data_IF_256618782045
#
_entry.id   IF_256618782045
#
_cell.length_a   1.000
_cell.length_b   1.000
_cell.length_c   1.000
_cell.angle_alpha   90.00
_cell.angle_beta   90.00
_cell.angle_gamma   90.00
#
_symmetry.space_group_name_H-M   'P 1'
#
loop_
_entity.id
_entity.type
_entity.pdbx_description
1 polymer ?
#
# COMPACT_ATOMS: atom_id res chain seq x y z
N UNK A 1 0.09 -14.45 44.28
CA UNK A 1 -0.85 -14.25 43.86
C UNK A 1 -0.71 -12.58 43.13
N UNK A 2 -0.27 -12.34 42.34
CA UNK A 2 0.02 -10.98 42.09
C UNK A 2 0.39 -11.03 40.84
N UNK A 3 -0.11 -11.80 40.04
CA UNK A 3 -0.17 -11.96 38.58
C UNK A 3 -1.08 -11.83 37.60
N UNK A 4 -2.58 -11.95 38.92
CA UNK A 4 -3.37 -12.14 38.35
C UNK A 4 -4.81 -10.63 38.29
N UNK A 5 -4.26 -9.81 38.92
CA UNK A 5 -4.61 -8.70 39.10
C UNK A 5 -4.09 -7.62 37.72
N UNK A 6 -2.70 -8.12 37.93
CA UNK A 6 -2.15 -7.25 36.46
C UNK A 6 -2.50 -7.68 35.03
N UNK A 7 -2.67 -8.37 34.56
CA UNK A 7 -3.50 -8.85 33.35
C UNK A 7 -5.15 -8.12 33.47
N UNK A 8 -5.59 -8.33 34.32
CA UNK A 8 -7.09 -8.28 34.01
C UNK A 8 -6.91 -6.56 33.98
N UNK A 9 -6.07 -5.25 34.60
CA UNK A 9 -6.51 -4.50 34.16
C UNK A 9 -5.97 -3.91 33.08
N UNK A 10 -4.42 -4.84 32.87
CA UNK A 10 -3.90 -4.70 31.02
C UNK A 10 -5.42 -4.79 29.97
N UNK A 11 -6.14 -6.57 30.03
CA UNK A 11 -6.80 -6.36 29.30
C UNK A 11 -7.74 -5.26 29.38
N UNK A 12 -8.65 -4.79 30.22
CA UNK A 12 -9.68 -3.63 30.38
C UNK A 12 -9.36 -2.48 29.33
N UNK A 13 -8.13 -2.63 29.90
CA UNK A 13 -7.57 -0.96 29.03
C UNK A 13 -7.27 -1.00 27.79
N UNK A 14 -6.93 -2.21 27.06
CA UNK A 14 -7.06 -2.50 25.90
C UNK A 14 -8.40 -2.62 25.40
N UNK A 15 -9.20 -2.90 25.85
CA UNK A 15 -10.94 -3.39 25.54
C UNK A 15 -11.37 -1.70 25.58
N UNK A 16 -10.90 -0.72 26.49
CA UNK A 16 -10.97 0.58 26.09
C UNK A 16 -10.62 1.46 24.69
N UNK A 17 -9.28 1.54 24.43
CA UNK A 17 -9.19 1.56 23.54
C UNK A 17 -9.22 0.84 22.28
N UNK A 18 -9.59 0.08 22.31
CA UNK A 18 -10.16 -0.80 21.32
C UNK A 18 -11.65 -0.47 20.72
N UNK A 19 -12.68 -0.34 21.62
CA UNK A 19 -13.53 0.39 21.74
C UNK A 19 -13.55 2.04 21.51
N UNK A 20 -12.80 2.80 21.55
CA UNK A 20 -12.61 4.39 21.13
C UNK A 20 -11.89 4.18 19.78
N UNK A 21 -11.33 3.53 19.37
CA UNK A 21 -10.80 2.89 17.82
C UNK A 21 -11.99 2.97 17.07
N UNK A 22 -13.03 2.21 17.97
CA UNK A 22 -14.32 1.86 16.72
C UNK A 22 -15.12 3.16 16.94
N UNK A 23 -15.16 3.26 17.83
CA UNK A 23 -15.93 4.61 18.21
C UNK A 23 -15.77 6.15 17.26
N UNK A 24 -14.11 5.93 16.97
CA UNK A 24 -13.67 6.90 16.12
C UNK A 24 -13.35 6.65 14.80
N UNK A 25 -13.78 5.06 14.45
CA UNK A 25 -14.10 4.97 12.99
C UNK A 25 -15.25 4.81 12.52
N UNK A 26 -16.67 4.96 13.77
CA UNK A 26 -17.88 5.20 13.36
C UNK A 26 -18.47 6.69 13.03
N UNK A 27 -17.88 7.40 13.84
CA UNK A 27 -18.01 8.23 13.61
C UNK A 27 -17.23 9.02 12.33
N UNK A 28 -16.24 8.90 12.03
CA UNK A 28 -15.01 8.61 10.70
C UNK A 28 -16.44 8.77 9.50
N UNK A 29 -16.73 7.82 9.44
CA UNK A 29 -18.19 6.60 8.29
C UNK A 29 -19.20 7.82 8.20
N UNK A 30 -19.62 7.98 9.52
CA UNK A 30 -20.84 8.71 9.72
C UNK A 30 -20.65 10.44 9.26
N UNK A 31 -19.58 10.66 9.80
CA UNK A 31 -18.88 12.05 8.91
C UNK A 31 -18.65 12.01 7.55
N UNK A 32 -18.12 11.13 6.87
CA UNK A 32 -17.88 10.38 5.16
C UNK A 32 -19.22 10.87 4.93
N UNK A 33 -20.58 9.76 5.65
CA UNK A 33 -21.50 9.75 4.59
C UNK A 33 -22.49 11.46 5.03
N UNK A 34 -22.34 12.33 6.04
CA UNK A 34 -22.63 13.19 5.93
C UNK A 34 -22.08 14.08 4.89
N UNK A 35 -20.94 13.72 4.73
CA UNK A 35 -19.96 15.07 3.93
C UNK A 35 -20.62 14.77 2.40
N UNK A 36 -20.71 13.14 1.52
CA UNK A 36 -21.43 12.61 0.62
C UNK A 36 -22.49 13.11 0.27
N UNK A 37 -23.20 12.91 1.19
CA UNK A 37 -24.45 13.42 1.23
C UNK A 37 -25.16 15.03 0.95
N UNK A 38 -23.95 15.83 1.33
CA UNK A 38 -23.83 17.59 0.99
C UNK A 38 -22.83 18.40 -0.24
N UNK A 39 -22.15 17.52 -0.26
CA UNK A 39 -20.96 17.77 -1.60
C UNK A 39 -20.80 17.07 -2.90
N UNK A 40 -21.46 15.60 -2.37
CA UNK A 40 -21.22 14.70 -4.19
C UNK A 40 -21.81 14.78 -5.15
N UNK A 41 -20.62 14.85 -6.16
CA UNK A 41 -21.27 15.39 -7.00
C UNK A 41 -21.46 14.31 -8.28
N UNK A 42 -22.08 13.59 -8.04
CA UNK A 42 -22.79 12.71 -8.87
C UNK A 42 -23.90 13.01 -9.73
N UNK A 43 -24.31 12.55 -10.86
CA UNK A 43 -24.92 12.72 -11.96
C UNK A 43 -26.81 12.36 -11.84
N UNK A 44 -26.57 10.75 -11.09
CA UNK A 44 -27.68 10.11 -10.59
C UNK A 44 -27.66 10.15 -9.43
N UNK A 45 -28.88 9.89 -8.84
CA UNK A 45 -28.68 9.57 -7.67
C UNK A 45 -27.94 7.93 -6.97
N UNK A 46 -28.77 7.20 -7.96
CA UNK A 46 -27.79 5.91 -7.62
C UNK A 46 -26.52 5.76 -7.07
N UNK A 47 -25.72 6.69 -7.91
CA UNK A 47 -24.01 6.80 -8.11
C UNK A 47 -23.87 6.97 -6.71
N UNK A 48 -24.57 7.93 -5.86
CA UNK A 48 -23.86 8.39 -4.51
C UNK A 48 -24.12 7.05 -3.91
N UNK A 49 -25.43 6.03 -3.78
CA UNK A 49 -25.81 5.10 -3.41
C UNK A 49 -25.11 4.07 -3.55
N UNK A 50 -24.19 3.48 -4.82
CA UNK A 50 -23.35 3.04 -4.80
C UNK A 50 -21.59 3.01 -4.19
N UNK A 51 -21.21 4.26 -4.04
CA UNK A 51 -20.26 4.74 -3.89
C UNK A 51 -20.23 4.72 -2.18
N UNK A 52 -21.54 5.37 -1.53
CA UNK A 52 -21.70 5.33 -0.33
C UNK A 52 -21.50 2.96 0.21
N UNK A 53 -22.13 2.84 -0.52
CA UNK A 53 -22.20 1.01 -0.61
C UNK A 53 -20.59 0.75 -0.67
N UNK A 54 -19.93 0.92 -1.88
CA UNK A 54 -18.54 0.79 -1.41
C UNK A 54 -17.57 1.10 -0.10
N UNK A 55 -18.07 2.64 0.86
CA UNK A 55 -17.63 3.01 1.87
C UNK A 55 -17.81 1.85 2.57
N UNK A 56 -19.08 1.60 2.81
CA UNK A 56 -19.39 1.00 4.20
C UNK A 56 -18.73 -0.67 3.74
N UNK A 57 -18.84 -1.29 2.67
CA UNK A 57 -18.10 -2.51 2.42
C UNK A 57 -17.06 -2.43 2.78
N UNK A 58 -15.64 -1.55 2.65
CA UNK A 58 -14.52 -1.00 2.86
C UNK A 58 -14.13 -1.11 4.05
N UNK A 59 -15.06 -0.34 5.07
CA UNK A 59 -15.23 -0.02 6.29
C UNK A 59 -15.50 -0.79 7.07
N UNK A 60 -16.26 -2.06 6.72
CA UNK A 60 -16.61 -2.94 7.74
C UNK A 60 -16.15 -3.34 8.25
N UNK A 61 -14.82 -4.36 7.76
CA UNK A 61 -13.84 -5.06 8.46
C UNK A 61 -12.90 -5.01 9.17
N UNK A 62 -12.42 -3.37 9.33
CA UNK A 62 -11.77 -2.60 9.96
C UNK A 62 -12.98 -2.30 11.21
N UNK A 63 -13.50 -1.72 10.85
CA UNK A 63 -14.90 -1.93 12.54
C UNK A 63 -14.74 -2.48 13.01
N UNK A 64 -15.24 -3.59 12.60
CA UNK A 64 -15.40 -5.37 13.10
C UNK A 64 -13.93 -5.64 13.96
N UNK A 65 -12.77 -5.03 13.28
CA UNK A 65 -11.23 -5.27 13.93
C UNK A 65 -11.44 -4.48 15.36
N UNK A 66 -11.62 -3.32 14.94
CA UNK A 66 -11.58 -1.81 16.20
C UNK A 66 -12.42 -2.49 17.30
N UNK A 67 -13.49 -2.91 16.80
CA UNK A 67 -14.57 -3.37 17.98
C UNK A 67 -13.86 -4.72 18.59
N UNK A 68 -13.33 -5.87 17.98
CA UNK A 68 -12.89 -7.00 19.25
C UNK A 68 -11.78 -7.16 19.65
N UNK A 69 -10.78 -6.26 19.48
CA UNK A 69 -9.85 -5.96 20.22
C UNK A 69 -8.60 -7.09 19.90
N UNK A 70 -8.99 -8.24 19.07
CA UNK A 70 -8.01 -8.75 18.29
C UNK A 70 -6.41 -8.66 18.07
N UNK A 71 -5.62 -9.15 18.57
CA UNK A 71 -4.20 -8.69 18.34
C UNK A 71 -3.54 -9.03 16.89
N UNK A 72 -4.09 -9.37 16.38
CA UNK A 72 -4.28 -10.26 14.96
C UNK A 72 -3.94 -8.71 13.75
N UNK A 73 -2.83 -8.73 13.37
CA UNK A 73 -2.84 -7.77 12.18
C UNK A 73 -3.78 -7.54 11.30
N UNK A 74 -4.25 -6.19 11.23
CA UNK A 74 -5.51 -5.87 10.28
C UNK A 74 -4.95 -5.99 8.79
N UNK A 75 -4.55 -7.17 8.16
CA UNK A 75 -4.24 -7.03 6.57
C UNK A 75 -5.03 -6.75 5.88
N UNK A 76 -6.12 -7.70 6.07
CA UNK A 76 -7.45 -7.78 5.42
C UNK A 76 -8.59 -6.58 5.23
N UNK A 77 -8.36 -5.86 6.58
CA UNK A 77 -8.69 -4.56 6.70
C UNK A 77 -8.31 -3.46 6.18
N UNK A 78 -6.82 -3.34 6.19
CA UNK A 78 -6.29 -2.52 5.22
C UNK A 78 -6.41 -2.64 3.79
N UNK A 79 -6.19 -3.47 2.98
CA UNK A 79 -7.39 -4.22 1.82
C UNK A 79 -8.18 -3.52 1.37
N UNK A 80 -9.05 -3.62 2.41
CA UNK A 80 -10.18 -3.71 2.02
C UNK A 80 -10.36 -2.06 2.41
N UNK A 81 -10.20 -0.98 3.21
CA UNK A 81 -10.32 0.02 3.26
C UNK A 81 -9.18 1.16 2.17
N UNK A 82 -8.40 0.41 1.19
CA UNK A 82 -7.45 1.04 -0.15
C UNK A 82 -8.61 1.05 -1.14
N UNK A 83 -9.91 0.19 -0.69
CA UNK A 83 -11.12 0.56 -1.96
C UNK A 83 -11.48 2.11 -2.04
N UNK A 84 -11.75 2.82 -0.95
CA UNK A 84 -12.29 3.40 -0.41
C UNK A 84 -11.73 5.10 -1.49
N UNK A 85 -10.35 4.99 -1.69
CA UNK A 85 -9.36 6.61 -1.86
C UNK A 85 -9.49 5.54 -3.39
N UNK A 86 -9.12 4.45 -3.62
CA UNK A 86 -9.00 4.11 -5.17
C UNK A 86 -10.48 4.54 -5.98
N UNK A 87 -11.74 3.77 -5.63
CA UNK A 87 -12.69 3.94 -6.18
C UNK A 87 -13.85 4.07 -5.71
N UNK A 88 -14.10 4.53 -4.42
CA UNK A 88 -15.51 5.57 -4.11
C UNK A 88 -15.31 6.77 -3.89
N UNK A 89 -14.16 7.43 -3.74
CA UNK A 89 -14.02 8.94 -3.17
C UNK A 89 -14.03 9.49 -4.52
N UNK A 90 -13.55 8.77 -5.85
CA UNK A 90 -13.71 9.05 -6.92
C UNK A 90 -14.72 9.23 -7.86
N UNK A 91 -15.69 8.10 -7.86
CA UNK A 91 -16.58 8.22 -8.16
C UNK A 91 -17.32 9.50 -7.55
N UNK A 92 -17.35 9.27 -5.75
CA UNK A 92 -18.41 10.79 -5.34
C UNK A 92 -18.14 11.82 -5.82
N UNK A 93 -16.50 12.41 -6.08
CA UNK A 93 -16.44 13.50 -6.27
C UNK A 93 -15.90 14.13 -7.66
N UNK A 94 -16.98 13.74 -8.96
CA UNK A 94 -17.17 14.16 -10.10
C UNK A 94 -15.59 14.25 -10.33
N UNK A 95 -14.53 13.02 -10.40
CA UNK A 95 -13.43 13.35 -10.72
C UNK A 95 -13.39 13.33 -12.54
N UNK A 96 -12.30 14.43 -12.95
CA UNK A 96 -12.40 14.46 -14.57
C UNK A 96 -12.34 13.74 -15.23
N UNK A 97 -11.86 12.31 -14.83
CA UNK A 97 -11.75 11.10 -15.93
C UNK A 97 -13.18 10.82 -16.07
N UNK A 98 -14.38 10.95 -15.12
CA UNK A 98 -15.18 10.62 -15.41
C UNK A 98 -16.11 11.21 -16.82
N UNK A 99 -15.76 12.77 -17.42
CA UNK A 99 -16.52 13.53 -17.85
C UNK A 99 -16.64 12.86 -18.80
N UNK A 100 -17.81 13.03 -19.55
CA UNK A 100 -18.26 12.19 -21.05
C UNK A 100 -18.14 10.63 -20.77
N UNK A 101 -17.84 10.00 -19.33
CA UNK A 101 -18.79 8.21 -19.30
C UNK A 101 -20.00 8.59 -19.30
N UNK A 102 -21.00 7.23 -19.68
CA UNK A 102 -22.42 7.03 -19.54
C UNK A 102 -22.74 6.91 -17.80
N UNK A 103 -23.95 6.97 -17.72
CA UNK A 103 -24.39 6.90 -16.43
C UNK A 103 -24.55 5.66 -16.04
N UNK A 104 -24.43 4.45 -17.31
CA UNK A 104 -25.34 3.29 -17.16
C UNK A 104 -24.03 2.53 -17.23
N UNK A 105 -22.30 2.55 -17.95
CA UNK A 105 -20.97 2.26 -17.85
C UNK A 105 -20.54 2.56 -16.22
N UNK A 106 -20.78 3.87 -15.23
CA UNK A 106 -20.96 4.33 -14.25
C UNK A 106 -21.35 3.13 -12.92
N UNK A 107 -22.59 2.82 -13.80
CA UNK A 107 -23.40 1.77 -12.67
C UNK A 107 -22.64 0.62 -12.62
N UNK A 108 -22.65 0.27 -13.78
CA UNK A 108 -21.96 -1.25 -14.07
C UNK A 108 -20.60 -1.33 -13.60
N UNK A 109 -19.90 -0.28 -13.39
CA UNK A 109 -18.39 0.06 -12.97
C UNK A 109 -18.25 -0.33 -11.26
N UNK A 110 -19.56 0.31 -10.93
CA UNK A 110 -19.61 0.42 -9.45
C UNK A 110 -20.36 -0.84 -8.77
N UNK A 111 -20.67 -1.24 -9.54
CA UNK A 111 -21.30 -2.74 -9.39
C UNK A 111 -20.26 -3.88 -9.55
N UNK A 112 -19.42 -3.54 -10.32
CA UNK A 112 -17.65 -4.35 -10.56
C UNK A 112 -17.46 -4.40 -9.30
N UNK A 113 -17.45 -3.28 -8.60
CA UNK A 113 -16.23 -2.83 -7.58
C UNK A 113 -17.08 -3.74 -6.28
N UNK A 114 -18.48 -3.51 -6.07
CA UNK A 114 -19.40 -3.81 -4.89
C UNK A 114 -19.42 -5.52 -4.85
N UNK A 115 -19.24 -6.27 -6.31
CA UNK A 115 -19.18 -7.44 -6.24
C UNK A 115 -17.91 -8.13 -5.72
N UNK A 116 -16.52 -7.38 -6.23
CA UNK A 116 -15.60 -7.95 -5.72
C UNK A 116 -15.23 -7.50 -4.01
N UNK A 117 -15.87 -6.50 -3.76
CA UNK A 117 -15.68 -6.54 -1.88
C UNK A 117 -16.58 -7.40 -1.45
N UNK A 118 -18.00 -7.78 -1.85
CA UNK A 118 -18.68 -8.47 -1.30
C UNK A 118 -18.14 -10.32 -1.48
N UNK A 119 -17.62 -10.68 -2.88
CA UNK A 119 -16.79 -11.69 -2.34
C UNK A 119 -15.71 -11.90 -1.65
N UNK A 120 -15.14 -10.67 -1.84
CA UNK A 120 -13.86 -10.66 -0.66
C UNK A 120 -14.10 -10.81 1.06
N UNK A 121 -15.34 -9.90 1.27
CA UNK A 121 -15.90 -10.42 2.31
C UNK A 121 -16.75 -11.77 2.62
N UNK A 122 -17.32 -12.21 1.67
CA UNK A 122 -18.05 -13.78 2.26
C UNK A 122 -16.59 -14.68 2.31
N UNK A 123 -16.06 -14.27 1.19
CA UNK A 123 -14.46 -15.77 1.38
C UNK A 123 -13.89 -15.51 2.57
N UNK A 124 -13.61 -14.03 2.91
CA UNK A 124 -12.70 -13.86 4.40
C UNK A 124 -13.59 -14.37 5.24
N UNK A 125 -14.86 -14.13 5.63
CA UNK A 125 -15.55 -14.93 6.38
C UNK A 125 -15.70 -16.40 6.38
N UNK A 126 -16.07 -16.58 5.38
CA UNK A 126 -16.47 -18.19 5.31
C UNK A 126 -15.46 -18.96 5.28
N UNK A 127 -14.08 -18.45 4.88
CA UNK A 127 -12.81 -19.59 4.85
C UNK A 127 -12.31 -20.09 6.60
N UNK A 128 -12.53 -21.56 6.90
CA UNK A 128 -12.01 -22.01 8.02
C UNK A 128 -10.63 -21.53 8.16
N UNK A 129 -9.83 -21.41 9.54
CA UNK A 129 -8.62 -21.15 9.44
C UNK A 129 -8.30 -21.72 11.00
N UNK A 130 -7.52 -22.28 11.43
CA UNK A 130 -6.50 -22.36 13.19
C UNK A 130 -5.27 -21.89 13.09
N UNK A 131 -4.67 -21.27 13.90
CA UNK A 131 -3.26 -20.78 13.96
C UNK A 131 -2.18 -22.30 13.79
N UNK A 132 -1.52 -21.93 13.43
CA UNK A 132 -0.36 -22.77 13.06
C UNK A 132 0.34 -22.43 14.29
N UNK A 133 1.18 -24.45 14.88
CA UNK A 133 1.80 -24.00 15.35
C UNK A 133 3.49 -24.68 15.33
N UNK A 134 3.54 -24.59 13.94
CA UNK A 134 4.94 -24.93 13.76
C UNK A 134 6.00 -23.98 13.63
N UNK A 135 7.26 -24.61 14.07
CA UNK A 135 8.92 -23.37 14.35
C UNK A 135 8.89 -22.24 13.39
N UNK A 136 8.24 -22.34 12.37
CA UNK A 136 8.04 -20.92 11.47
C UNK A 136 7.13 -20.41 11.93
N UNK A 137 5.65 -20.27 12.69
CA UNK A 137 4.82 -19.04 13.32
C UNK A 137 5.11 -19.22 14.52
N UNK A 138 5.93 -19.79 15.60
CA UNK A 138 6.01 -20.28 16.74
C UNK A 138 7.60 -19.42 17.32
N UNK A 139 8.67 -19.92 16.59
CA UNK A 139 9.66 -19.70 17.09
C UNK A 139 10.53 -18.08 16.49
N UNK A 140 10.86 -17.32 17.60
CA UNK A 140 11.57 -16.27 17.15
C UNK A 140 12.81 -16.41 16.82
N UNK A 141 13.46 -15.82 15.42
CA UNK A 141 14.58 -15.22 14.63
C UNK A 141 15.96 -14.55 15.52
N UNK A 142 15.04 -13.87 16.69
CA UNK A 142 15.90 -12.27 17.16
C UNK A 142 14.53 -12.67 18.23
N UNK A 143 15.71 -12.93 19.71
CA UNK A 143 14.65 -12.86 21.18
C UNK A 143 15.28 -11.93 22.33
N UNK A 144 16.56 -11.47 22.02
CA UNK A 144 17.51 -11.09 22.63
C UNK A 144 18.03 -9.72 22.04
N UNK A 145 18.08 -8.64 22.19
CA UNK A 145 17.83 -7.30 21.63
C UNK A 145 17.39 -7.00 20.26
N UNK A 146 16.51 -7.68 20.23
CA UNK A 146 15.49 -6.84 18.72
C UNK A 146 15.67 -6.00 18.44
N UNK A 147 15.48 -4.82 19.48
CA UNK A 147 15.08 -3.43 19.50
C UNK A 147 16.35 -2.52 18.75
N UNK A 148 17.93 -3.03 19.48
CA UNK A 148 19.17 -2.96 18.79
C UNK A 148 19.24 -3.13 17.12
N UNK A 149 18.65 -4.51 16.55
CA UNK A 149 18.69 -4.87 15.61
C UNK A 149 17.99 -4.15 14.53
N UNK A 150 16.75 -3.97 14.75
CA UNK A 150 15.61 -3.02 14.32
C UNK A 150 16.59 -1.68 14.13
N UNK A 151 16.75 -1.01 15.15
CA UNK A 151 17.74 0.32 14.71
C UNK A 151 18.83 0.22 14.20
N UNK A 152 19.46 -0.74 13.89
CA UNK A 152 20.52 -0.76 13.03
C UNK A 152 20.49 -1.15 11.58
N UNK A 153 19.54 -2.04 11.54
CA UNK A 153 18.54 -2.05 10.14
C UNK A 153 18.15 -0.61 9.57
N UNK A 154 17.57 0.47 10.52
CA UNK A 154 17.60 1.92 10.09
C UNK A 154 18.59 2.06 9.68
N UNK A 155 19.22 1.90 10.31
CA UNK A 155 20.76 2.71 10.04
C UNK A 155 21.11 2.47 8.91
N UNK A 156 21.56 1.00 8.91
CA UNK A 156 22.32 0.64 6.87
C UNK A 156 20.89 0.56 6.18
N UNK A 157 19.72 1.19 6.21
CA UNK A 157 18.27 1.32 5.23
C UNK A 157 19.00 2.77 4.94
N UNK A 158 19.30 3.77 5.61
CA UNK A 158 19.48 5.47 5.63
C UNK A 158 20.86 5.43 5.22
N UNK A 159 21.99 4.64 5.37
CA UNK A 159 22.94 4.67 4.53
C UNK A 159 23.14 4.43 3.51
N UNK A 160 22.34 3.20 2.82
CA UNK A 160 21.75 2.95 1.48
C UNK A 160 21.16 3.55 0.83
N UNK A 161 20.58 4.29 1.19
CA UNK A 161 19.58 5.66 0.58
C UNK A 161 20.60 6.75 0.38
N UNK A 162 21.59 7.01 1.17
CA UNK A 162 22.47 8.15 0.91
C UNK A 162 23.28 7.54 0.33
N UNK A 163 24.46 6.57 0.45
CA UNK A 163 24.69 6.14 -0.75
C UNK A 163 24.40 5.95 -1.97
N UNK A 164 23.17 5.42 -2.80
CA UNK A 164 22.32 5.27 -3.67
C UNK A 164 22.27 6.37 -4.20
N UNK A 165 21.45 7.97 -3.28
CA UNK A 165 21.50 9.39 -4.48
C UNK A 165 22.96 9.84 -4.45
N UNK A 166 24.15 10.12 -3.53
CA UNK A 166 24.98 10.52 -3.49
C UNK A 166 26.44 9.94 -4.00
N UNK A 167 26.73 9.02 -4.54
CA UNK A 167 27.81 8.57 -4.65
C UNK A 167 26.84 7.37 -5.95
N UNK A 168 28.33 7.26 -7.00
CA UNK A 168 28.23 5.97 -7.63
C UNK A 168 28.87 4.42 -7.57
N UNK A 169 29.01 4.36 -5.74
CA UNK A 169 29.54 3.27 -5.21
C UNK A 169 28.80 1.85 -5.52
N UNK A 170 27.48 2.39 -5.94
CA UNK A 170 26.75 0.66 -6.32
C UNK A 170 26.32 0.82 -7.61
N UNK A 171 27.25 -0.48 -8.33
CA UNK A 171 27.19 -0.79 -9.88
C UNK A 171 25.44 -1.08 -10.16
N UNK A 172 25.21 -0.12 -11.26
CA UNK A 172 23.96 -0.22 -11.91
C UNK A 172 23.02 -1.20 -11.36
N UNK A 173 23.70 -2.49 -12.34
CA UNK A 173 22.96 -3.99 -11.97
C UNK A 173 22.70 -4.49 -10.38
N UNK A 174 23.31 -3.93 -9.63
CA UNK A 174 23.04 -4.24 -8.57
C UNK A 174 21.89 -3.23 -7.37
N UNK A 175 21.71 -2.22 -7.89
CA UNK A 175 20.90 -1.10 -7.54
C UNK A 175 19.46 -1.65 -7.42
N UNK A 176 18.90 -2.53 -8.15
CA UNK A 176 17.43 -3.32 -7.92
C UNK A 176 17.45 -4.19 -6.57
N UNK A 177 18.30 -4.96 -6.69
CA UNK A 177 18.48 -6.40 -5.62
C UNK A 177 18.77 -5.87 -4.36
N UNK A 178 20.38 -4.54 -4.32
CA UNK A 178 20.05 -3.63 -2.96
C UNK A 178 19.04 -2.91 -2.40
N UNK A 179 18.30 -2.20 -3.42
CA UNK A 179 17.08 -1.58 -2.73
C UNK A 179 16.23 -2.37 -2.40
N UNK A 180 15.76 -3.72 -3.27
CA UNK A 180 15.02 -4.41 -2.36
C UNK A 180 15.33 -5.03 -1.19
N UNK A 181 16.50 -5.82 -0.82
CA UNK A 181 17.09 -5.75 0.65
C UNK A 181 16.92 -4.68 1.68
N UNK A 182 17.37 -3.51 1.13
CA UNK A 182 17.10 -2.73 2.06
C UNK A 182 16.02 -2.11 2.74
N UNK A 183 15.41 -1.97 1.37
CA UNK A 183 14.05 -1.34 1.67
C UNK A 183 13.15 -2.54 2.75
N UNK A 184 13.24 -3.71 2.10
CA UNK A 184 12.42 -5.06 3.30
C UNK A 184 12.77 -4.69 4.75
N UNK A 185 14.65 -4.76 4.49
CA UNK A 185 14.67 -4.68 6.19
C UNK A 185 14.17 -3.01 6.97
N UNK A 186 14.04 -1.95 6.15
CA UNK A 186 13.71 -0.72 6.27
C UNK A 186 11.88 -0.93 7.03
N UNK A 187 11.34 -1.61 6.05
CA UNK A 187 10.10 -1.57 6.87
C UNK A 187 9.71 -3.05 7.47
N UNK A 188 10.38 -4.09 7.68
CA UNK A 188 10.29 -4.46 9.24
C UNK A 188 10.56 -3.66 10.39
N UNK A 189 11.93 -3.33 9.87
CA UNK A 189 11.99 -2.10 11.41
C UNK A 189 11.70 -1.23 11.74
N UNK A 190 10.69 -0.31 10.61
CA UNK A 190 9.75 0.94 11.08
C UNK A 190 8.55 0.37 11.15
N UNK A 191 7.98 -0.97 11.08
CA UNK A 191 6.33 -1.76 11.61
C UNK A 191 6.92 -1.91 12.71
N UNK A 192 8.04 -2.92 13.45
CA UNK A 192 7.96 -3.53 14.39
C UNK A 192 8.72 -2.45 15.40
N UNK A 193 9.28 -1.62 15.10
CA UNK A 193 9.73 -0.37 16.16
C UNK A 193 7.99 0.63 16.31
N UNK A 194 7.63 0.98 15.50
CA UNK A 194 6.16 1.74 15.80
C UNK A 194 5.19 0.59 16.15
N UNK A 195 5.00 -0.48 16.24
CA UNK A 195 4.21 -1.42 17.09
C UNK A 195 4.81 -1.44 18.23
N UNK A 196 6.43 -1.59 18.79
CA UNK A 196 6.37 -1.87 20.22
C UNK A 196 6.37 -0.16 20.97
N UNK A 197 6.00 0.63 20.03
CA UNK A 197 6.02 1.96 20.50
C UNK A 197 4.60 2.32 21.04
N UNK A 198 3.68 1.37 20.16
CA UNK A 198 1.82 1.97 20.18
C UNK A 198 1.73 0.46 21.67
N UNK A 199 2.70 -0.54 21.69
CA UNK A 199 2.97 -1.46 23.07
C UNK A 199 3.51 -0.80 24.26
N UNK A 200 3.66 0.65 24.33
CA UNK A 200 4.43 0.82 25.47
C UNK A 200 5.79 0.22 26.17
N UNK A 201 6.23 -0.87 24.74
CA UNK A 201 7.71 -1.45 25.05
C UNK A 201 8.64 -0.57 24.83
N UNK A 202 8.72 0.33 24.00
CA UNK A 202 9.71 1.17 23.13
C UNK A 202 10.53 2.21 24.42
N UNK A 203 11.80 1.88 24.79
CA UNK A 203 12.25 2.93 25.53
C UNK A 203 11.95 4.58 24.70
N UNK A 204 12.32 5.41 25.70
CA UNK A 204 12.21 6.85 25.00
C UNK A 204 13.08 7.33 24.15
N UNK A 205 14.77 7.01 23.91
CA UNK A 205 15.50 6.83 23.18
C UNK A 205 15.09 6.31 21.41
N UNK A 206 14.83 5.45 21.81
CA UNK A 206 14.47 4.82 20.35
C UNK A 206 13.24 5.34 20.10
N UNK A 207 12.40 5.83 20.41
CA UNK A 207 11.38 6.34 20.11
C UNK A 207 11.77 7.70 19.09
N UNK A 208 12.82 8.80 20.01
CA UNK A 208 13.34 9.71 19.08
C UNK A 208 14.14 9.44 17.94
N UNK A 209 14.94 8.30 18.00
CA UNK A 209 15.54 7.46 16.97
C UNK A 209 15.13 7.09 16.19
N UNK A 210 13.84 6.53 16.12
CA UNK A 210 12.87 5.96 15.29
C UNK A 210 11.80 7.25 14.58
N UNK A 211 11.08 8.35 15.55
CA UNK A 211 11.15 9.44 14.30
C UNK A 211 12.04 10.19 13.44
N UNK A 212 13.05 10.26 14.22
CA UNK A 212 14.27 11.00 13.44
C UNK A 212 14.93 9.85 12.06
N UNK A 213 14.69 9.40 12.25
CA UNK A 213 14.93 8.12 11.26
C UNK A 213 14.24 8.36 10.09
N UNK A 214 12.65 8.08 10.54
CA UNK A 214 11.47 8.42 9.58
C UNK A 214 11.62 9.66 8.73
N UNK A 215 12.16 11.05 9.23
CA UNK A 215 12.01 12.19 8.85
C UNK A 215 13.57 11.81 8.14
N UNK A 216 14.49 11.79 8.61
CA UNK A 216 15.82 11.67 7.68
C UNK A 216 15.39 10.99 6.10
N UNK A 217 14.69 9.37 6.88
CA UNK A 217 14.19 8.69 5.18
C UNK A 217 13.30 9.82 4.60
N UNK A 218 12.75 10.23 4.93
CA UNK A 218 11.43 11.19 4.29
C UNK A 218 12.29 12.36 3.40
N UNK A 219 13.12 13.32 3.92
CA UNK A 219 14.16 13.83 3.78
C UNK A 219 14.92 13.54 2.10
N UNK A 220 15.57 12.11 2.67
CA UNK A 220 16.19 11.23 1.42
C UNK A 220 15.31 11.02 0.58
N UNK A 221 14.30 10.15 0.58
CA UNK A 221 13.66 9.86 -0.57
C UNK A 221 13.02 10.79 -1.50
N UNK A 222 12.33 11.66 -0.72
CA UNK A 222 11.73 12.44 -1.25
C UNK A 222 12.62 13.77 -2.52
N UNK A 223 13.29 13.55 -2.42
CA UNK A 223 14.74 14.62 -3.26
C UNK A 223 14.54 13.55 -4.29
N UNK A 224 13.97 12.08 -4.25
CA UNK A 224 14.55 11.24 -5.47
C UNK A 224 13.39 11.93 -6.54
N UNK A 225 12.47 12.89 -6.16
CA UNK A 225 10.95 12.67 -6.66
C UNK A 225 10.06 12.01 -7.15
N UNK A 226 10.15 10.61 -6.08
CA UNK A 226 9.47 9.52 -6.06
C UNK A 226 8.81 9.56 -4.68
N UNK A 227 7.33 10.15 -4.41
CA UNK A 227 6.88 10.31 -3.33
C UNK A 227 6.19 9.02 -2.35
N UNK A 228 5.98 7.34 -3.64
CA UNK A 228 5.59 6.42 -3.11
C UNK A 228 6.52 5.92 -1.78
N UNK A 229 7.26 5.81 -1.93
CA UNK A 229 8.31 4.79 -0.98
C UNK A 229 8.07 6.14 0.54
N UNK A 230 8.34 6.75 0.18
CA UNK A 230 8.25 8.01 1.61
C UNK A 230 7.02 7.95 2.15
N UNK A 231 5.99 7.87 1.53
CA UNK A 231 4.02 7.63 1.74
C UNK A 231 3.81 6.50 2.14
N UNK A 232 4.63 5.35 1.59
CA UNK A 232 4.71 3.62 1.99
C UNK A 232 5.17 4.03 3.52
N UNK A 233 6.31 4.42 3.83
CA UNK A 233 7.11 4.55 5.09
C UNK A 233 6.16 5.23 6.09
N UNK A 234 5.45 6.05 6.15
CA UNK A 234 4.62 6.74 6.83
C UNK A 234 3.49 6.07 6.66
N UNK A 235 2.68 5.55 6.24
CA UNK A 235 1.29 4.56 6.33
C UNK A 235 2.21 3.47 7.26
N UNK A 236 3.32 3.01 6.90
CA UNK A 236 3.82 1.75 7.64
C UNK A 236 4.15 2.35 9.01
N UNK A 237 4.53 2.87 9.35
CA UNK A 237 4.85 3.46 11.19
C UNK A 237 3.19 3.89 11.91
N UNK A 238 2.11 4.43 10.96
CA UNK A 238 1.01 4.78 11.53
C UNK A 238 0.19 3.17 11.85
N UNK A 239 0.06 2.24 10.58
CA UNK A 239 -0.30 0.89 10.94
C UNK A 239 0.50 0.36 11.96
N UNK A 240 1.70 0.38 12.26
CA UNK A 240 2.66 -0.58 13.26
C UNK A 240 2.22 -0.15 14.53
N UNK A 241 2.01 1.59 14.94
CA UNK A 241 1.75 1.86 15.74
C UNK A 241 0.02 1.84 16.17
N UNK A 242 -0.98 2.12 15.62
CA UNK A 242 -2.20 1.91 15.87
C UNK A 242 -2.81 0.18 15.49
N UNK A 243 -2.30 -0.83 15.02
CA UNK A 243 -2.47 -1.95 15.07
C UNK A 243 -2.16 -2.31 16.95
N UNK A 244 -1.35 -1.98 17.99
CA UNK A 244 -1.15 -2.22 18.69
C UNK A 244 -1.48 -1.64 19.91
N UNK A 245 -2.03 -0.19 19.76
CA UNK A 245 -2.11 1.11 20.30
C UNK A 245 -3.35 1.32 20.50
N UNK A 246 -4.17 0.94 19.40
CA UNK A 246 -5.51 1.12 19.13
C UNK A 246 -5.95 2.15 18.94
N UNK A 247 -5.03 3.36 18.77
CA UNK A 247 -5.48 4.81 18.57
C UNK A 247 -4.79 5.16 17.24
N UNK A 248 -5.77 6.05 16.81
CA UNK A 248 -5.04 7.04 15.20
C UNK A 248 -4.05 8.15 15.69
N UNK A 249 -2.54 8.18 14.97
CA UNK A 249 -2.00 9.58 15.60
C UNK A 249 -2.23 10.78 14.84
N UNK A 250 -3.42 11.42 14.77
CA UNK A 250 -3.85 12.08 14.43
C UNK A 250 -2.91 13.15 13.88
N UNK A 251 -2.07 13.56 14.52
CA UNK A 251 -1.28 14.87 14.28
C UNK A 251 0.16 14.03 13.47
N UNK A 252 0.57 12.94 13.44
CA UNK A 252 2.06 12.86 12.12
C UNK A 252 0.22 12.80 10.85
N UNK A 253 -0.46 11.96 10.92
CA UNK A 253 -1.25 11.56 9.89
C UNK A 253 -1.95 13.63 8.96
N UNK A 254 -2.33 14.27 9.45
CA UNK A 254 -2.54 15.41 9.25
C UNK A 254 -1.26 16.24 8.67
N UNK A 255 0.09 16.09 9.47
CA UNK A 255 1.26 16.77 9.13
C UNK A 255 1.78 15.96 7.85
N UNK A 256 2.11 14.71 7.82
CA UNK A 256 1.88 13.92 6.37
C UNK A 256 0.70 14.12 5.14
N UNK A 257 -0.70 14.33 5.58
CA UNK A 257 -0.86 14.84 4.21
C UNK A 257 -0.67 16.53 3.83
N UNK A 258 -0.62 17.09 5.01
CA UNK A 258 -0.61 18.44 4.21
C UNK A 258 0.78 18.90 3.66
N UNK A 259 1.83 17.67 3.97
CA UNK A 259 3.54 17.41 3.49
C UNK A 259 2.93 17.09 2.00
N UNK A 260 2.53 15.99 2.04
CA UNK A 260 2.36 14.99 0.57
C UNK A 260 1.81 15.94 -0.22
N UNK A 261 0.52 16.44 0.19
CA UNK A 261 -0.77 17.05 -0.74
C UNK A 261 -0.09 18.58 -1.29
N UNK A 262 1.01 18.97 -0.82
CA UNK A 262 1.43 20.11 -0.90
C UNK A 262 2.88 19.84 -1.95
N UNK A 263 3.44 18.85 -1.75
CA UNK A 263 4.48 18.62 -2.62
C UNK A 263 4.02 18.27 -3.64
N UNK A 264 3.18 17.11 -4.07
CA UNK A 264 2.42 16.65 -5.40
C UNK A 264 2.16 17.46 -6.15
N UNK A 265 1.85 18.94 -5.92
CA UNK A 265 1.32 19.85 -6.39
C UNK A 265 2.32 20.41 -7.54
N UNK A 266 3.82 20.51 -7.06
CA UNK A 266 5.10 20.68 -7.66
C UNK A 266 5.89 19.83 -8.16
N UNK A 267 5.25 18.45 -8.07
CA UNK A 267 6.32 17.77 -8.51
C UNK A 267 6.48 17.37 -10.37
N UNK A 268 5.37 18.07 -11.43
CA UNK A 268 5.44 17.94 -12.29
C UNK A 268 6.50 19.02 -12.81
N UNK A 269 6.55 20.20 -12.34
CA UNK A 269 6.98 20.98 -12.48
C UNK A 269 8.76 20.52 -11.93
N UNK A 270 8.91 20.38 -11.37
CA UNK A 270 10.41 19.60 -10.37
C UNK A 270 10.53 18.58 -11.22
N UNK A 271 10.19 17.47 -11.57
CA UNK A 271 10.34 16.87 -12.87
C UNK A 271 11.04 17.05 -14.20
N UNK A 272 10.21 17.84 -15.05
CA UNK A 272 10.74 18.91 -15.92
C UNK A 272 12.19 19.33 -15.89
N UNK A 273 12.55 20.10 -14.55
CA UNK A 273 13.60 20.68 -14.81
C UNK A 273 15.45 19.95 -14.31
N UNK A 274 14.84 18.99 -13.12
CA UNK A 274 15.41 17.54 -12.67
C UNK A 274 15.51 16.49 -13.12
N UNK A 275 14.57 15.87 -13.75
CA UNK A 275 14.76 14.39 -14.13
C UNK A 275 15.31 14.39 -14.51
N UNK A 276 16.10 12.63 -14.65
CA UNK A 276 16.71 12.20 -16.20
C UNK A 276 16.24 10.74 -16.37
N UNK A 277 15.81 11.07 -17.71
CA UNK A 277 14.99 9.43 -18.23
C UNK A 277 15.42 8.23 -18.34
N UNK A 278 17.24 8.28 -18.38
CA UNK A 278 18.02 7.36 -18.53
C UNK A 278 18.44 6.83 -17.16
N UNK A 279 18.26 7.38 -16.05
CA UNK A 279 18.76 6.97 -14.67
C UNK A 279 17.09 6.52 -14.06
N UNK A 280 16.34 7.25 -14.37
CA UNK A 280 15.04 7.72 -13.69
C UNK A 280 15.18 8.42 -12.41
N UNK A 281 16.12 8.62 -12.27
CA UNK A 281 16.63 9.88 -11.07
C UNK A 281 16.33 11.12 -11.57
N UNK A 282 16.57 12.39 -10.22
CA UNK A 282 16.84 13.46 -10.76
C UNK A 282 18.46 13.31 -11.15
N UNK A 283 18.51 14.53 -12.57
CA UNK A 283 20.18 14.53 -13.12
C UNK A 283 20.73 14.35 -12.22
N UNK A 284 22.18 13.68 -12.06
CA UNK A 284 23.26 13.64 -11.65
C UNK A 284 24.16 15.22 -11.24
N UNK A 285 24.16 15.65 -9.97
CA UNK A 285 24.52 16.88 -9.57
C UNK A 285 23.70 17.24 -8.32
N UNK A 286 22.53 16.79 -7.98
CA UNK A 286 22.59 17.24 -5.97
C UNK A 286 23.28 16.78 -5.41
N UNK A 287 24.05 17.65 -5.46
CA UNK A 287 24.95 17.38 -3.94
C UNK A 287 24.45 17.56 -2.55
N UNK A 288 24.86 17.19 -1.41
CA UNK A 288 24.21 17.61 -0.34
C UNK A 288 23.79 18.79 0.05
N UNK A 289 24.96 19.79 -0.39
CA UNK A 289 24.64 20.90 -0.18
C UNK A 289 23.58 21.76 -0.63
N UNK A 290 23.17 21.22 -2.20
CA UNK A 290 21.98 21.76 -2.71
C UNK A 290 21.18 21.16 -2.40
N UNK A 291 20.80 20.57 -1.39
CA UNK A 291 19.24 20.23 -0.94
C UNK A 291 18.45 20.94 -0.37
N UNK A 292 18.77 22.21 0.66
CA UNK A 292 18.13 22.85 1.07
C UNK A 292 17.67 24.35 0.02
N UNK A 293 17.98 24.57 -1.56
CA UNK A 293 17.45 25.07 -2.42
C UNK A 293 16.78 24.39 -3.17
N UNK A 294 17.08 22.98 -3.23
CA UNK A 294 16.18 22.00 -3.76
C UNK A 294 14.82 21.56 -3.44
N UNK A 295 14.31 22.18 -2.01
CA UNK A 295 13.50 21.74 -1.27
C UNK A 295 13.13 23.36 -1.09
N UNK A 296 13.45 24.20 -0.81
CA UNK A 296 13.01 25.77 -1.38
C UNK A 296 12.33 25.84 -2.71
N UNK A 297 13.09 25.63 -4.08
CA UNK A 297 12.75 25.64 -5.48
C UNK A 297 11.39 24.56 -5.38
N UNK A 298 10.87 23.28 -4.98
CA UNK A 298 10.18 22.52 -4.80
C UNK A 298 8.50 22.74 -3.88
N UNK A 299 8.68 23.72 -2.80
CA UNK A 299 8.05 24.41 -2.00
C UNK A 299 7.45 25.29 -2.52
N UNK A 300 8.00 26.25 -3.35
CA UNK A 300 7.51 27.54 -3.91
C UNK A 300 6.98 27.67 -5.04
N UNK A 301 7.10 26.08 -6.15
CA UNK A 301 6.80 25.86 -7.34
C UNK A 301 5.05 25.22 -7.32
N UNK A 302 5.23 24.57 -5.88
CA UNK A 302 4.18 23.76 -5.31
C UNK A 302 2.70 24.68 -5.10
N UNK A 303 3.19 26.05 -4.14
CA UNK A 303 2.64 26.90 -3.48
C UNK A 303 1.95 27.66 -4.93
N UNK A 304 2.90 27.88 -6.01
CA UNK A 304 2.53 28.55 -6.93
C UNK A 304 1.09 27.95 -7.66
N UNK A 305 1.64 26.77 -8.16
CA UNK A 305 0.32 25.67 -8.82
C UNK A 305 -0.89 25.44 -7.80
N UNK A 306 -0.60 26.03 -6.85
CA UNK A 306 -2.00 25.80 -6.08
C UNK A 306 -3.05 27.36 -5.94
N UNK A 307 -1.80 28.05 -6.98
CA UNK A 307 -2.85 29.82 -6.68
C UNK A 307 -3.59 29.70 -8.20
N UNK A 308 -2.41 29.40 -9.53
CA UNK A 308 -2.74 29.08 -10.81
C UNK A 308 -4.17 28.58 -10.85
N UNK A 309 -5.43 29.44 -11.43
CA UNK A 309 -6.83 28.72 -11.81
C UNK A 309 -6.71 28.11 -12.76
N UNK A 310 -5.73 28.59 -13.79
CA UNK A 310 -6.12 27.94 -15.53
C UNK A 310 -6.13 26.37 -15.56
N UNK A 311 -5.33 25.41 -14.53
CA UNK A 311 -5.92 23.94 -14.53
C UNK A 311 -6.36 23.39 -13.35
N UNK A 312 -7.47 23.17 -13.20
CA UNK A 312 -7.42 22.25 -11.86
C UNK A 312 -6.54 21.23 -11.51
N UNK A 313 -5.50 21.42 -10.58
CA UNK A 313 -4.36 20.49 -10.95
C UNK A 313 -4.99 19.05 -9.62
N UNK A 314 -4.78 18.13 -10.54
CA UNK A 314 -5.21 16.48 -10.14
C UNK A 314 -4.72 16.45 -8.46
N UNK A 315 -5.79 16.78 -7.86
CA UNK A 315 -5.57 15.95 -6.38
C UNK A 315 -4.99 14.68 -6.03
N UNK A 316 -4.35 14.35 -5.13
CA UNK A 316 -3.72 13.27 -4.66
C UNK A 316 -4.51 12.28 -4.71
N UNK A 317 -5.95 12.08 -4.61
CA UNK A 317 -7.07 11.24 -4.62
C UNK A 317 -7.21 11.52 -6.41
N UNK A 318 -7.49 11.81 -7.22
CA UNK A 318 -7.35 12.04 -8.65
C UNK A 318 -6.45 11.32 -9.09
N UNK A 319 -5.18 11.85 -8.64
CA UNK A 319 -3.98 10.33 -9.05
C UNK A 319 -3.91 9.02 -8.31
N UNK A 320 -4.51 8.90 -7.69
CA UNK A 320 -4.72 7.33 -6.50
C UNK A 320 -6.22 6.53 -7.19
N UNK A 321 -6.90 7.34 -8.41
CA UNK A 321 -8.11 7.04 -8.99
C UNK A 321 -7.95 6.21 -10.17
N UNK A 322 -8.55 4.30 -9.50
CA UNK A 322 -8.43 3.54 -10.57
C UNK A 322 -9.96 3.34 -10.86
N UNK A 323 -11.17 4.20 -10.40
CA UNK A 323 -12.51 3.70 -10.80
C UNK A 323 -12.11 4.32 -12.20
N UNK A 324 -12.01 5.12 -12.89
CA UNK A 324 -11.78 5.67 -14.14
C UNK A 324 -11.07 4.56 -15.00
N UNK A 325 -10.49 3.99 -15.17
CA UNK A 325 -9.73 2.70 -15.61
C UNK A 325 -10.86 1.20 -15.54
N UNK A 326 -11.23 0.98 -14.19
CA UNK A 326 -12.45 0.05 -14.06
C UNK A 326 -13.77 0.92 -15.04
N UNK A 327 -14.20 1.91 -15.24
CA UNK A 327 -15.01 2.51 -16.35
C UNK A 327 -14.79 2.54 -17.34
N UNK A 328 -13.64 2.78 -17.80
CA UNK A 328 -13.20 2.24 -19.44
C UNK A 328 -12.83 1.32 -19.84
N UNK A 329 -12.55 0.00 -18.98
CA UNK A 329 -12.70 -1.31 -19.32
C UNK A 329 -13.90 -1.89 -19.38
N UNK A 330 -15.23 -1.62 -18.40
CA UNK A 330 -16.71 -2.06 -18.42
C UNK A 330 -17.30 -1.53 -19.51
N UNK A 331 -17.13 -0.54 -20.45
CA UNK A 331 -17.68 0.15 -21.26
C UNK A 331 -17.24 -0.41 -22.38
N UNK A 332 -15.88 -0.75 -22.66
CA UNK A 332 -15.59 -1.24 -23.83
C UNK A 332 -15.85 -2.93 -24.10
N UNK A 333 -15.98 -3.81 -22.81
CA UNK A 333 -16.09 -4.89 -22.53
C UNK A 333 -17.22 -5.55 -22.50
N UNK A 334 -18.18 -6.51 -22.83
CA UNK A 334 -17.17 -7.23 -23.76
C UNK A 334 -17.16 -6.60 -25.65
N UNK A 335 -18.01 -6.07 -25.40
CA UNK A 335 -18.04 -5.16 -26.78
C UNK A 335 -17.67 -3.53 -26.88
N UNK A 336 -17.18 -2.92 -27.56
CA UNK A 336 -16.42 -3.21 -28.79
C UNK A 336 -14.87 -4.65 -28.36
N UNK A 337 -14.69 -4.78 -27.07
CA UNK A 337 -13.31 -5.75 -27.03
C UNK A 337 -13.86 -6.68 -26.50
N UNK A 338 -13.19 -7.75 -27.04
CA UNK A 338 -14.02 -9.37 -26.09
C UNK A 338 -12.88 -9.14 -24.78
N UNK A 339 -13.47 -10.49 -24.08
CA UNK A 339 -12.86 -10.52 -22.80
C UNK A 339 -11.07 -10.64 -23.40
N UNK A 340 -9.79 -10.73 -22.43
CA UNK A 340 -9.34 -11.38 -22.74
C UNK A 340 -8.52 -12.73 -22.26
N UNK A 341 -9.62 -13.03 -21.65
CA UNK A 341 -9.91 -14.89 -21.12
C UNK A 341 -8.44 -15.68 -20.74
N UNK A 342 -7.78 -14.74 -19.85
CA UNK A 342 -7.07 -15.29 -18.59
C UNK A 342 -5.41 -14.65 -19.57
N UNK A 343 -5.50 -13.93 -20.49
CA UNK A 343 -4.72 -13.55 -21.09
C UNK A 343 -3.31 -13.28 -20.10
N UNK A 344 -3.47 -11.83 -19.47
CA UNK A 344 -2.99 -11.22 -18.62
C UNK A 344 -2.50 -12.30 -17.23
N UNK A 345 -3.19 -13.45 -17.14
CA UNK A 345 -2.94 -14.16 -15.91
C UNK A 345 -1.86 -15.55 -16.81
N UNK A 346 -1.50 -15.47 -18.20
CA UNK A 346 -1.11 -16.87 -18.33
C UNK A 346 0.31 -16.46 -17.80
N UNK A 347 1.20 -15.09 -18.12
CA UNK A 347 2.44 -14.72 -17.72
C UNK A 347 2.61 -15.21 -16.23
N UNK A 348 1.94 -14.75 -15.56
CA UNK A 348 2.47 -15.44 -13.91
C UNK A 348 3.63 -16.33 -13.31
N UNK A 349 3.76 -17.82 -13.59
CA UNK A 349 4.31 -18.41 -13.39
C UNK A 349 5.77 -18.07 -14.27
N UNK A 350 5.97 -17.58 -15.13
CA UNK A 350 6.99 -17.63 -15.49
C UNK A 350 7.37 -16.14 -14.76
N UNK A 351 6.83 -15.12 -13.78
CA UNK A 351 7.30 -14.18 -13.59
C UNK A 351 7.94 -14.48 -12.07
N UNK A 352 7.79 -15.70 -11.59
CA UNK A 352 8.34 -16.09 -10.79
C UNK A 352 9.85 -16.70 -10.94
N UNK A 353 10.74 -17.15 -12.50
CA UNK A 353 11.57 -17.98 -12.53
C UNK A 353 12.42 -16.34 -12.37
N UNK A 354 13.64 -16.42 -11.62
CA UNK A 354 14.90 -15.50 -11.34
C UNK A 354 15.28 -15.33 -13.26
N UNK A 355 16.00 -13.92 -13.01
CA UNK A 355 16.58 -13.63 -14.91
C UNK A 355 17.59 -14.38 -14.89
N UNK A 356 18.35 -14.96 -13.79
CA UNK A 356 19.47 -16.08 -14.45
C UNK A 356 18.90 -17.03 -14.96
N UNK A 357 17.87 -17.46 -14.63
CA UNK A 357 17.61 -19.41 -15.16
C UNK A 357 17.25 -18.43 -16.61
N UNK A 358 16.25 -17.17 -16.83
CA UNK A 358 15.72 -16.99 -17.76
C UNK A 358 16.20 -15.95 -18.31
N UNK A 359 17.09 -15.55 -19.24
CA UNK A 359 17.60 -14.11 -19.61
C UNK A 359 16.86 -13.12 -20.46
N UNK A 360 16.30 -14.25 -21.05
CA UNK A 360 14.96 -13.61 -22.30
C UNK A 360 13.52 -13.20 -21.60
N UNK A 361 12.98 -13.39 -20.28
CA UNK A 361 11.89 -13.72 -19.33
C UNK A 361 11.24 -11.92 -19.49
N UNK A 362 10.49 -11.73 -20.21
CA UNK A 362 9.37 -10.79 -20.15
C UNK A 362 9.30 -10.15 -18.86
N UNK A 363 9.34 -8.71 -19.68
CA UNK A 363 9.23 -7.38 -18.24
C UNK A 363 8.02 -7.71 -17.08
N UNK A 364 8.35 -7.37 -15.90
CA UNK A 364 7.74 -7.86 -14.80
C UNK A 364 5.92 -6.96 -15.48
N UNK A 365 6.18 -6.03 -15.89
CA UNK A 365 4.63 -5.10 -16.26
C UNK A 365 4.25 -5.45 -17.28
N UNK A 366 4.40 -7.24 -17.55
CA UNK A 366 3.71 -7.27 -18.77
C UNK A 366 2.26 -7.31 -19.00
N UNK A 367 1.08 -7.47 -17.82
CA UNK A 367 0.22 -8.27 -17.61
C UNK A 367 -0.63 -6.44 -17.69
N UNK A 368 0.06 -5.64 -17.37
CA UNK A 368 0.11 -3.89 -17.09
C UNK A 368 -0.19 -3.71 -18.36
N UNK A 369 1.12 -3.63 -19.00
CA UNK A 369 1.42 -3.17 -21.03
C UNK A 369 -0.03 -3.83 -21.44
N UNK A 370 -0.09 -4.92 -21.35
CA UNK A 370 -1.02 -5.86 -22.13
C UNK A 370 -2.33 -5.03 -22.22
N UNK A 371 -2.81 -4.69 -20.83
CA UNK A 371 -4.33 -4.44 -20.73
C UNK A 371 -3.99 -2.64 -21.33
N UNK A 372 -2.60 -1.97 -21.02
CA UNK A 372 -2.64 -0.42 -21.44
C UNK A 372 -2.60 -0.07 -22.88
N UNK A 373 -2.24 -1.45 -23.26
CA UNK A 373 -2.15 -1.44 -24.78
C UNK A 373 -3.45 -2.01 -25.22
N UNK A 374 -3.89 -3.28 -24.86
CA UNK A 374 -5.29 -3.54 -25.26
C UNK A 374 -6.34 -2.44 -25.02
N UNK A 375 -6.43 -1.59 -24.24
CA UNK A 375 -7.79 -0.59 -23.92
C UNK A 375 -6.94 0.86 -24.63
N UNK A 376 -6.09 1.09 -25.45
CA UNK A 376 -5.51 2.30 -25.77
C UNK A 376 -5.16 3.17 -24.79
N UNK A 377 -4.48 2.82 -23.62
CA UNK A 377 -4.24 3.95 -22.98
C UNK A 377 -2.91 4.47 -23.10
N UNK A 378 -2.11 3.19 -23.62
CA UNK A 378 -0.06 3.65 -23.77
C UNK A 378 -0.03 2.79 -25.22
N UNK A 379 0.70 3.40 -25.61
CA UNK A 379 0.72 2.61 -27.21
C UNK A 379 2.48 2.03 -26.63
N UNK A 380 3.06 1.07 -27.46
CA UNK A 380 4.01 0.28 -27.47
C UNK A 380 5.53 1.15 -26.90
N UNK A 381 5.12 2.29 -27.34
CA UNK A 381 6.67 2.88 -26.83
C UNK A 381 6.82 3.58 -26.03
N UNK A 382 5.50 4.10 -24.91
CA UNK A 382 5.19 4.57 -24.08
C UNK A 382 5.59 3.56 -23.16
N UNK A 383 4.83 2.57 -23.05
CA UNK A 383 5.32 1.11 -22.07
C UNK A 383 7.04 0.97 -21.52
N UNK A 384 7.69 1.66 -22.55
CA UNK A 384 9.16 1.75 -22.21
C UNK A 384 9.38 2.71 -21.05
N UNK A 385 8.70 4.27 -21.16
CA UNK A 385 8.75 5.48 -20.37
C UNK A 385 7.58 5.81 -19.26
N UNK A 386 6.46 4.93 -19.19
CA UNK A 386 5.23 5.10 -18.20
C UNK A 386 4.45 3.70 -17.97
N UNK A 387 4.21 4.10 -16.93
CA UNK A 387 3.10 2.56 -16.29
C UNK A 387 2.11 3.12 -15.90
N UNK A 388 0.94 2.60 -16.52
CA UNK A 388 -0.37 2.87 -15.58
C UNK A 388 -1.05 1.89 -14.68
N UNK A 389 -1.11 3.06 -13.79
CA UNK A 389 -2.00 1.55 -12.77
C UNK A 389 -3.17 0.93 -13.23
N UNK A 390 -3.28 -0.24 -13.05
CA UNK A 390 -4.78 -0.95 -13.68
C UNK A 390 -5.94 -1.43 -12.24
N UNK A 391 -4.67 -1.76 -11.50
CA UNK A 391 -5.12 -2.31 -9.83
C UNK A 391 -6.01 -3.75 -10.83
N UNK A 392 -6.02 -4.97 -9.09
CA UNK A 392 -6.83 -5.71 -9.23
C UNK A 392 -7.97 -6.38 -9.97
N UNK A 393 -9.14 -5.33 -9.79
CA UNK A 393 -10.59 -5.78 -10.14
C UNK A 393 -10.55 -5.57 -11.73
N UNK A 394 -9.67 -4.42 -12.04
CA UNK A 394 -9.75 -3.52 -13.41
C UNK A 394 -9.06 -4.67 -14.64
N UNK A 395 -7.92 -5.43 -14.12
CA UNK A 395 -7.51 -6.97 -14.61
C UNK A 395 -8.71 -8.34 -14.37
N UNK A 396 -9.41 -7.81 -13.84
CA UNK A 396 -9.95 -9.48 -13.70
C UNK A 396 -11.42 -9.06 -14.29
N UNK A 397 -11.91 -7.94 -14.60
CA UNK A 397 -13.09 -7.43 -15.35
C UNK A 397 -12.90 -7.50 -16.69
N UNK A 398 -11.32 -7.57 -17.43
CA UNK A 398 -11.03 -7.37 -18.71
C UNK A 398 -10.86 -8.52 -18.75
N UNK A 399 -10.41 -9.73 -17.74
CA UNK A 399 -10.50 -10.98 -18.52
C UNK A 399 -11.87 -11.90 -18.63
N UNK A 400 -12.87 -11.68 -17.16
CA UNK A 400 -14.01 -12.55 -17.25
C UNK A 400 -14.65 -11.82 -16.91
N UNK A 401 -14.88 -10.40 -17.05
CA UNK A 401 -16.20 -9.37 -16.21
C UNK A 401 -16.70 -9.50 -14.91
N UNK A 402 -17.67 -9.98 -14.84
CA UNK A 402 -18.09 -10.02 -12.94
C UNK A 402 -18.20 -10.92 -12.12
N UNK A 403 -17.47 -12.08 -13.32
CA UNK A 403 -17.33 -13.51 -12.88
C UNK A 403 -15.35 -13.36 -12.48
N UNK A 404 -14.84 -12.66 -13.33
CA UNK A 404 -13.35 -12.39 -12.88
C UNK A 404 -13.29 -11.41 -11.54
N UNK A 405 -14.37 -10.26 -11.44
CA UNK A 405 -14.48 -9.72 -10.60
C UNK A 405 -14.66 -10.70 -8.92
N UNK A 406 -15.86 -11.36 -8.84
CA UNK A 406 -15.67 -12.02 -7.62
C UNK A 406 -14.32 -13.11 -7.17
N UNK A 407 -14.33 -13.85 -8.18
CA UNK A 407 -13.09 -14.60 -8.27
C UNK A 407 -11.85 -14.24 -7.63
N UNK A 408 -11.28 -12.99 -7.88
CA UNK A 408 -10.04 -12.11 -7.88
C UNK A 408 -10.96 -11.41 -6.43
N UNK A 409 -11.60 -11.06 -5.64
CA UNK A 409 -12.10 -10.58 -4.74
C UNK A 409 -12.39 -12.11 -3.59
N UNK A 410 -12.96 -13.06 -4.00
CA UNK A 410 -12.91 -14.51 -3.34
C UNK A 410 -11.31 -14.86 -2.90
N UNK A 411 -10.85 -14.72 -4.23
CA UNK A 411 -8.75 -15.45 -3.81
C UNK A 411 -8.64 -14.40 -2.70
N UNK A 412 -8.36 -13.09 -3.05
CA UNK A 412 -8.18 -12.45 -1.50
C UNK A 412 -8.48 -12.66 -0.26
N UNK A 413 -10.06 -12.52 -0.71
CA UNK A 413 -10.18 -12.77 0.87
C UNK A 413 -10.28 -13.98 1.42
N UNK A 414 -9.50 -15.37 0.35
CA UNK A 414 -9.34 -16.62 1.61
C UNK A 414 -7.89 -16.17 1.92
N UNK A 415 -7.07 -15.64 0.82
CA UNK A 415 -5.33 -15.81 0.96
C UNK A 415 -5.50 -15.20 2.15
N UNK A 416 -5.82 -13.75 2.42
CA UNK A 416 -5.60 -13.03 3.83
C UNK A 416 -6.52 -13.54 4.99
N UNK A 417 -7.22 -14.28 5.26
CA UNK A 417 -7.86 -15.15 5.78
C UNK A 417 -7.01 -16.42 6.48
N UNK A 418 -6.63 -17.05 5.79
CA UNK A 418 -5.85 -18.15 5.45
C UNK A 418 -4.07 -17.68 5.95
N UNK A 419 -3.58 -16.76 5.96
CA UNK A 419 -2.34 -16.23 6.38
C UNK A 419 -2.43 -15.10 7.93
N UNK A 420 -3.44 -14.64 7.91
CA UNK A 420 -3.72 -13.81 9.42
C UNK A 420 -4.16 -14.72 9.96
N UNK A 421 -5.55 -15.52 9.74
CA UNK A 421 -5.41 -17.22 10.93
C UNK A 421 -4.46 -17.62 11.08
N UNK A 422 -3.16 -17.92 10.36
CA UNK A 422 -2.27 -19.07 10.45
C UNK A 422 -1.23 -18.44 11.75
N UNK A 423 -0.88 -17.38 11.00
CA UNK A 423 -0.52 -16.42 11.82
C UNK A 423 -0.77 -15.41 13.69
N UNK A 424 -2.48 -16.15 13.64
CA UNK A 424 -2.68 -16.13 15.05
C UNK A 424 -1.77 -16.27 16.56
N UNK A 425 -1.20 -15.21 17.33
CA UNK A 425 -0.42 -15.20 18.26
C UNK A 425 0.84 -15.79 17.95
N UNK A 426 1.27 -15.85 16.35
CA UNK A 426 2.79 -15.69 16.05
C UNK A 426 3.37 -14.40 16.91
N UNK A 427 4.74 -14.40 17.21
CA UNK A 427 5.39 -13.47 17.99
C UNK A 427 5.52 -12.62 16.49
N UNK A 428 6.31 -11.16 16.64
CA UNK A 428 6.38 -10.43 15.64
C UNK A 428 7.69 -11.30 14.68
N UNK A 429 8.54 -11.25 15.30
CA UNK A 429 10.29 -12.06 15.38
C UNK A 429 9.79 -13.46 14.85
N UNK A 430 8.87 -14.00 15.07
CA UNK A 430 9.03 -15.77 13.92
C UNK A 430 8.56 -14.70 12.25
N UNK A 431 9.54 -15.98 11.79
CA UNK A 431 9.17 -15.96 10.29
C UNK A 431 7.76 -15.59 9.73
N UNK A 432 6.75 -16.29 10.47
CA UNK A 432 5.47 -15.95 9.78
C UNK A 432 5.05 -15.07 10.54
N UNK A 433 5.53 -13.72 11.54
CA UNK A 433 5.17 -12.63 12.20
C UNK A 433 5.54 -11.77 11.12
N UNK A 434 7.05 -12.13 10.73
CA UNK A 434 7.68 -11.42 9.70
C UNK A 434 6.80 -11.19 7.93
N UNK A 435 6.62 -12.39 7.90
CA UNK A 435 5.42 -12.90 6.81
C UNK A 435 4.26 -11.94 6.89
N UNK A 436 3.83 -11.42 7.99
CA UNK A 436 2.55 -11.09 7.95
C UNK A 436 2.70 -9.32 8.25
N UNK A 437 3.61 -9.38 8.38
CA UNK A 437 4.47 -7.41 8.34
C UNK A 437 4.53 -7.38 6.52
N UNK A 438 5.30 -8.01 5.92
CA UNK A 438 5.18 -7.91 4.83
C UNK A 438 3.78 -7.59 3.95
N UNK A 439 2.56 -8.78 4.16
CA UNK A 439 1.72 -8.53 3.72
C UNK A 439 1.10 -7.43 3.97
N UNK A 440 1.05 -6.92 5.43
CA UNK A 440 0.38 -5.81 5.69
C UNK A 440 0.82 -4.79 4.64
N UNK A 441 1.77 -4.27 4.64
CA UNK A 441 2.67 -3.32 3.54
C UNK A 441 1.96 -3.45 1.88
N UNK A 442 2.00 -5.29 1.74
CA UNK A 442 1.46 -5.22 0.20
C UNK A 442 -0.12 -5.59 0.34
N UNK A 443 -0.98 -5.34 1.19
CA UNK A 443 -2.52 -5.13 1.42
C UNK A 443 -2.62 -3.59 0.96
N UNK A 444 -1.84 -2.86 0.70
CA UNK A 444 -2.15 -1.28 0.13
C UNK A 444 -1.76 -0.97 -1.48
N UNK A 445 -1.37 -1.77 -1.76
CA UNK A 445 -0.51 -1.95 -3.36
C UNK A 445 -1.83 -2.44 -4.18
N UNK A 446 -3.10 -1.77 -4.34
CA UNK A 446 -4.17 -2.16 -4.71
C UNK A 446 -4.22 -2.09 -6.67
N UNK A 447 -2.83 -0.96 -6.58
CA UNK A 447 -3.10 -0.32 -7.95
C UNK A 447 -1.86 -1.38 -8.92
N UNK A 448 -2.04 -2.36 -8.16
CA UNK A 448 -1.00 -3.33 -8.68
C UNK A 448 -1.89 -4.39 -10.02
N UNK A 449 -1.45 -4.85 -10.99
CA UNK A 449 -2.25 -5.94 -11.66
C UNK A 449 -1.49 -7.00 -10.82
N UNK A 450 -2.54 -8.49 -11.03
CA UNK A 450 -1.98 -9.67 -9.66
C UNK A 450 -0.59 -10.60 -10.33
N UNK A 451 -0.35 -10.22 -11.21
CA UNK A 451 1.31 -10.51 -11.30
C UNK A 451 2.47 -9.75 -10.78
N UNK A 452 2.59 -8.38 -10.95
CA UNK A 452 3.43 -7.72 -9.89
C UNK A 452 3.16 -7.93 -8.83
N UNK A 453 1.83 -7.80 -8.20
CA UNK A 453 1.36 -7.91 -6.64
C UNK A 453 2.18 -9.46 -6.53
N UNK A 454 1.71 -10.16 -6.41
CA UNK A 454 2.65 -11.98 -6.42
C UNK A 454 3.77 -12.33 -6.68
N UNK A 455 4.25 -11.38 -7.34
CA UNK A 455 5.66 -11.30 -8.18
C UNK A 455 6.60 -10.47 -6.86
N UNK A 456 6.38 -9.37 -6.92
CA UNK A 456 6.97 -8.38 -5.86
C UNK A 456 6.70 -8.71 -4.54
N UNK A 457 5.49 -9.52 -3.96
CA UNK A 457 5.34 -9.96 -2.60
C UNK A 457 6.06 -11.18 -2.63
N UNK A 458 6.37 -12.47 -3.55
CA UNK A 458 6.74 -13.21 -3.29
C UNK A 458 8.46 -12.84 -3.41
N UNK A 459 9.11 -11.89 -4.18
CA UNK A 459 10.37 -11.44 -3.80
C UNK A 459 11.15 -10.34 -2.42
N UNK A 460 9.89 -10.06 -1.49
CA UNK A 460 10.50 -9.23 -0.32
C UNK A 460 9.98 -10.46 0.81
N UNK A 461 9.23 -11.34 0.29
CA UNK A 461 9.22 -12.79 0.93
C UNK A 461 10.21 -13.52 1.23
N UNK A 462 10.89 -13.96 0.00
CA UNK A 462 12.42 -14.50 -0.10
C UNK A 462 13.47 -13.53 1.00
N UNK A 463 13.57 -12.44 0.44
CA UNK A 463 14.60 -11.59 1.12
C UNK A 463 14.79 -11.04 2.47
N UNK A 464 13.37 -10.95 3.21
CA UNK A 464 12.91 -10.45 4.42
C UNK A 464 12.97 -11.58 5.07
N UNK A 465 12.08 -12.76 4.80
CA UNK A 465 11.66 -14.11 5.22
C UNK A 465 12.28 -14.98 5.06
N UNK A 466 12.48 -15.36 4.62
CA UNK A 466 13.23 -16.46 3.75
C UNK A 466 14.85 -16.85 4.08
N UNK A 467 15.35 -15.63 3.38
CA UNK A 467 16.85 -15.45 4.05
C UNK A 467 17.78 -15.59 4.83
N UNK A 468 16.49 -14.73 5.87
CA UNK A 468 17.06 -14.62 7.60
C UNK A 468 16.54 -16.18 8.29
N UNK A 469 15.75 -16.83 7.51
CA UNK A 469 15.43 -18.04 8.28
C UNK A 469 16.51 -19.28 8.13
N UNK A 470 16.86 -18.69 6.56
CA UNK A 470 17.86 -20.39 6.48
C UNK A 470 19.30 -20.18 6.90
N UNK A 471 19.95 -18.66 6.68
CA UNK A 471 20.69 -17.94 7.26
C UNK A 471 20.80 -18.46 9.00
N UNK A 472 19.80 -18.41 9.69
CA UNK A 472 19.68 -19.34 11.35
C UNK A 472 19.84 -20.80 11.38
N UNK A 473 19.37 -21.03 10.12
CA UNK A 473 19.35 -22.49 10.00
C UNK A 473 21.20 -23.46 10.00
N UNK A 474 21.77 -22.38 9.26
CA UNK A 474 23.31 -22.52 9.11
C UNK A 474 24.35 -22.26 10.02
N UNK A 475 23.92 -20.85 10.84
CA UNK A 475 24.75 -20.64 12.05
C UNK A 475 24.59 -21.08 13.37
N UNK A 476 22.89 -22.00 13.32
CA UNK A 476 23.08 -22.19 14.80
C UNK A 476 23.39 -24.31 14.22
#
# INVERSE_FOLDING_TARGET
MTSSSDNASSDSALRLRSHRLYLTGLGGLAGTFVYFLFFAKVAEPLHLLLGLTMITLAALPSLRWARHGEYHFPVFEVFMLGVIPAYAVPLLGAHAGLAGVSTDTISKAAAAIIAFQTAALLAFKGTPVRPRTTPFWTSEIISSRATHWLTAGLCVWIAYIWINLFTDLIPTSLIGVLRAVFYGVGIVAVFALSRLWGLGQLPKHDRFFLVAAILAQLFLNLSSLVMITSMATVILAILGYTSSNRRIPWVPCILALALFGTLHQGKSAMRQRHWDETTGLPRMGLTVGALPAFYQEWFSLSLHARQSKDKEPASLVDRASLFQIVCLIVDQTPYPRPYLYGKTYADIPGQFVPRFFWPGKPVGHISTHTIGIYYGMIDEEGTKRTTIAIGLPAEAYANFGYAGMALIGAFMGCLFRKFTGWGAGSPLFAPGGILLVVLMTWSFQNELTLSIWLTSLFQAVVVVVFAPHLARRFLT
#
